data_IF_882764444344
#
_entry.id   IF_882764444344
#
_cell.length_a   1.000
_cell.length_b   1.000
_cell.length_c   1.000
_cell.angle_alpha   90.00
_cell.angle_beta   90.00
_cell.angle_gamma   90.00
#
_symmetry.space_group_name_H-M   'P 1'
#
loop_
_entity.id
_entity.type
_entity.pdbx_description
1 polymer ?
#
# COMPACT_ATOMS: atom_id res chain seq x y z
N UNK A 1 -11.03 25.47 -1.73
CA UNK A 1 -10.28 24.85 -0.81
C UNK A 1 -9.47 23.58 -1.99
N UNK A 2 -7.99 23.78 -2.04
CA UNK A 2 -7.87 23.02 -3.44
C UNK A 2 -6.19 22.78 -3.00
N UNK A 3 -6.50 21.73 -2.62
CA UNK A 3 -5.53 20.66 -1.86
C UNK A 3 -4.94 19.27 -2.84
N UNK A 4 -5.86 19.70 -4.03
CA UNK A 4 -6.27 18.53 -4.83
C UNK A 4 -4.80 17.63 -5.89
N UNK A 5 -3.82 18.35 -6.38
CA UNK A 5 -2.55 17.96 -6.78
C UNK A 5 -1.50 17.75 -6.07
N UNK A 6 -1.49 17.82 -4.98
CA UNK A 6 -0.65 17.60 -3.86
C UNK A 6 -0.45 16.82 -2.75
N UNK A 7 -1.59 16.40 -2.40
CA UNK A 7 -2.14 15.58 -1.23
C UNK A 7 -1.37 13.58 -1.80
N UNK A 8 -1.40 13.66 -2.95
CA UNK A 8 -0.89 12.70 -3.33
C UNK A 8 0.72 12.80 -3.44
N UNK A 9 1.43 14.25 -2.88
CA UNK A 9 2.47 14.11 -2.48
C UNK A 9 3.23 14.46 -0.93
N UNK A 10 1.78 14.76 -0.26
CA UNK A 10 2.29 14.67 1.35
C UNK A 10 2.22 13.48 1.37
N UNK A 11 1.54 12.25 1.66
CA UNK A 11 1.87 10.89 1.98
C UNK A 11 2.96 10.44 1.91
N UNK A 12 3.48 10.52 0.64
CA UNK A 12 4.78 10.45 -0.04
C UNK A 12 6.31 10.49 0.59
N UNK A 13 6.08 11.38 1.33
CA UNK A 13 7.25 11.67 2.49
C UNK A 13 7.74 10.99 3.37
N UNK A 14 7.15 9.75 3.14
CA UNK A 14 7.56 9.04 4.58
C UNK A 14 7.82 7.62 4.21
N UNK A 15 8.04 7.31 2.46
CA UNK A 15 8.59 5.87 2.20
C UNK A 15 8.90 6.64 0.90
N UNK A 16 10.22 5.36 0.38
CA UNK A 16 10.51 5.63 -0.86
C UNK A 16 9.61 5.02 -1.62
N UNK A 17 8.63 6.46 -2.67
CA UNK A 17 7.52 5.80 -3.36
C UNK A 17 7.71 4.84 -4.39
N UNK A 18 6.38 4.13 -4.65
CA UNK A 18 6.38 2.91 -5.58
C UNK A 18 6.78 3.88 -6.31
N UNK A 19 7.80 4.09 -7.33
CA UNK A 19 7.91 5.21 -8.56
C UNK A 19 7.19 4.93 -9.96
N UNK A 20 5.89 4.18 -9.65
CA UNK A 20 4.96 3.64 -10.74
C UNK A 20 3.45 3.99 -10.45
N UNK A 21 3.32 4.59 -9.83
CA UNK A 21 1.24 5.38 -10.37
C UNK A 21 1.09 6.73 -10.09
N UNK A 22 1.92 7.57 -11.29
CA UNK A 22 1.34 8.72 -11.96
C UNK A 22 -0.05 8.27 -12.49
N UNK A 23 -1.23 9.66 -11.96
CA UNK A 23 -2.35 8.95 -12.58
C UNK A 23 -2.63 9.00 -14.13
N UNK A 24 -3.18 7.80 -14.53
CA UNK A 24 -3.37 7.63 -15.83
C UNK A 24 -4.42 9.04 -15.98
N UNK A 25 -3.75 10.11 -17.26
CA UNK A 25 -4.35 11.12 -17.95
C UNK A 25 -5.88 10.69 -19.01
N UNK A 26 -6.49 10.06 -18.80
CA UNK A 26 -7.38 9.60 -20.15
C UNK A 26 -7.94 10.76 -21.37
N UNK A 27 -7.68 11.71 -20.77
CA UNK A 27 -8.08 13.07 -21.70
C UNK A 27 -6.92 13.54 -22.68
N UNK A 28 -5.37 12.72 -21.93
CA UNK A 28 -4.42 12.93 -23.36
C UNK A 28 -4.53 11.84 -24.43
N UNK A 29 -5.62 11.21 -24.52
CA UNK A 29 -5.81 10.07 -25.82
C UNK A 29 -6.85 10.67 -26.49
N UNK A 30 -7.18 11.71 -26.49
CA UNK A 30 -8.11 12.58 -27.43
C UNK A 30 -7.40 13.62 -27.80
N UNK A 31 -6.29 14.04 -27.77
CA UNK A 31 -4.86 14.98 -28.39
C UNK A 31 -3.88 14.72 -28.88
N UNK A 32 -3.56 15.40 -30.05
CA UNK A 32 -1.76 14.81 -30.67
C UNK A 32 -1.05 15.43 -29.72
N UNK A 33 -0.14 14.27 -30.67
CA UNK A 33 1.27 14.50 -29.55
C UNK A 33 1.91 16.04 -29.11
N UNK A 34 1.42 17.15 -29.94
CA UNK A 34 1.87 18.48 -29.35
C UNK A 34 1.13 18.78 -28.57
N UNK A 35 -0.06 18.75 -28.27
CA UNK A 35 -0.91 18.89 -27.00
C UNK A 35 -0.39 17.83 -25.49
N UNK A 36 0.13 16.93 -25.91
CA UNK A 36 0.67 16.15 -24.95
C UNK A 36 2.13 16.17 -24.70
N UNK A 37 2.71 17.10 -25.18
CA UNK A 37 3.64 17.77 -24.85
C UNK A 37 3.91 19.11 -24.11
N UNK A 38 2.59 19.90 -24.71
CA UNK A 38 2.27 21.45 -23.54
C UNK A 38 1.72 20.92 -22.15
N UNK A 39 1.11 19.44 -22.37
CA UNK A 39 0.48 19.47 -21.14
C UNK A 39 1.46 18.60 -19.84
N UNK A 40 2.79 18.42 -20.55
CA UNK A 40 3.59 17.81 -20.17
C UNK A 40 4.53 18.70 -19.40
N UNK A 41 4.61 19.54 -20.66
CA UNK A 41 5.71 21.22 -19.71
C UNK A 41 4.68 21.88 -18.69
N UNK A 42 3.54 22.15 -18.74
CA UNK A 42 2.42 22.73 -17.69
C UNK A 42 2.90 21.56 -16.74
N UNK A 43 2.62 20.40 -16.22
CA UNK A 43 3.06 19.63 -14.82
C UNK A 43 4.15 19.24 -14.97
N UNK A 44 5.17 19.53 -15.50
CA UNK A 44 6.42 19.62 -15.20
C UNK A 44 7.31 21.16 -14.41
N UNK A 45 6.64 22.36 -14.41
CA UNK A 45 6.50 23.50 -14.29
C UNK A 45 6.68 23.19 -12.82
N UNK A 46 7.35 23.62 -12.06
CA UNK A 46 7.67 23.19 -10.83
C UNK A 46 7.55 24.59 -9.85
N UNK A 47 7.57 26.29 -10.74
CA UNK A 47 7.61 27.46 -10.44
C UNK A 47 5.89 27.38 -9.84
N UNK A 48 5.00 26.75 -10.70
CA UNK A 48 3.54 27.46 -10.64
C UNK A 48 2.84 27.01 -9.41
N UNK A 49 2.54 28.30 -8.61
CA UNK A 49 1.21 28.49 -7.88
C UNK A 49 -0.05 27.29 -8.34
N UNK A 50 -0.54 26.61 -7.66
CA UNK A 50 -1.82 25.82 -7.35
C UNK A 50 -2.81 26.65 -8.62
N UNK A 51 -3.06 27.38 -7.84
CA UNK A 51 -3.89 28.28 -8.99
C UNK A 51 -3.46 28.72 -10.35
N UNK A 52 -2.51 29.06 -10.40
CA UNK A 52 -1.82 29.02 -12.09
C UNK A 52 -1.77 27.81 -12.54
N UNK A 53 -1.11 26.97 -11.90
CA UNK A 53 -1.23 26.01 -12.28
C UNK A 53 -2.44 25.00 -13.36
N UNK A 54 -3.87 25.01 -12.36
CA UNK A 54 -5.46 24.95 -12.68
C UNK A 54 -5.77 25.63 -14.07
N UNK A 55 -5.17 27.52 -13.72
CA UNK A 55 -5.37 28.30 -15.00
C UNK A 55 -5.14 27.84 -16.37
N UNK A 56 -3.71 27.14 -16.37
CA UNK A 56 -2.99 26.68 -17.25
C UNK A 56 -3.52 25.43 -18.41
N UNK A 57 -3.78 25.02 -17.30
CA UNK A 57 -4.33 23.51 -17.71
C UNK A 57 -5.98 23.67 -18.34
N UNK A 58 -6.26 24.73 -17.74
CA UNK A 58 -7.67 25.38 -18.51
C UNK A 58 -7.43 25.13 -19.65
N UNK A 59 -7.05 26.56 -19.28
CA UNK A 59 -6.51 27.27 -20.87
C UNK A 59 -6.21 26.20 -22.01
N UNK A 60 -5.17 25.12 -21.66
CA UNK A 60 -4.75 24.26 -22.57
C UNK A 60 -6.05 23.18 -22.60
N UNK A 61 -6.65 22.84 -21.84
CA UNK A 61 -7.89 22.28 -22.21
C UNK A 61 -8.79 23.05 -22.83
N UNK A 62 -9.30 24.17 -23.31
CA UNK A 62 -10.00 24.95 -23.76
C UNK A 62 -9.62 24.86 -25.65
N UNK A 63 -7.69 25.04 -25.02
CA UNK A 63 -7.30 25.12 -27.12
C UNK A 63 -7.04 23.86 -27.40
N UNK A 64 -7.46 22.75 -26.93
CA UNK A 64 -7.62 21.66 -27.53
C UNK A 64 -9.00 21.00 -27.60
N UNK A 65 -9.56 21.56 -26.98
CA UNK A 65 -11.45 20.98 -26.86
C UNK A 65 -11.45 19.90 -26.18
N UNK A 66 -10.70 19.75 -25.03
CA UNK A 66 -10.91 18.84 -23.75
C UNK A 66 -11.36 18.98 -22.29
N UNK A 67 -12.16 20.52 -21.86
CA UNK A 67 -11.93 20.99 -21.07
C UNK A 67 -13.27 19.86 -20.22
N UNK A 68 -14.10 19.18 -20.98
CA UNK A 68 -15.22 18.53 -20.46
C UNK A 68 -14.56 17.44 -19.84
N UNK A 69 -13.60 16.83 -20.45
CA UNK A 69 -12.87 15.33 -20.18
C UNK A 69 -12.03 15.75 -19.01
N UNK A 70 -11.29 16.88 -18.66
CA UNK A 70 -9.95 17.28 -17.48
C UNK A 70 -11.13 17.86 -16.74
N UNK A 71 -12.60 18.40 -16.85
CA UNK A 71 -13.21 18.54 -15.68
C UNK A 71 -13.61 17.47 -14.91
N UNK A 72 -14.35 16.19 -16.08
CA UNK A 72 -15.14 15.02 -15.30
C UNK A 72 -13.62 13.99 -14.41
N UNK A 73 -12.45 14.38 -15.01
CA UNK A 73 -11.27 13.33 -14.31
C UNK A 73 -11.00 14.18 -12.86
N UNK A 74 -11.01 15.42 -13.22
CA UNK A 74 -10.92 16.23 -11.61
C UNK A 74 -12.04 15.84 -10.49
N UNK A 75 -13.29 15.87 -11.13
CA UNK A 75 -14.57 15.39 -10.33
C UNK A 75 -14.30 13.96 -10.02
N UNK A 76 -14.14 13.28 -10.44
CA UNK A 76 -13.73 11.64 -10.40
C UNK A 76 -12.53 11.70 -9.37
N UNK A 77 -11.29 12.34 -9.82
CA UNK A 77 -10.10 12.11 -8.30
C UNK A 77 -10.66 12.39 -7.12
N UNK A 78 -11.35 14.01 -7.63
CA UNK A 78 -12.12 14.18 -5.63
C UNK A 78 -12.62 13.01 -5.02
N UNK A 79 -14.06 12.90 -5.86
CA UNK A 79 -14.56 11.24 -5.28
C UNK A 79 -13.32 10.41 -5.03
N UNK A 80 -12.71 10.03 -5.24
CA UNK A 80 -11.63 8.94 -5.39
C UNK A 80 -10.52 8.81 -3.77
N UNK A 81 -10.45 10.38 -4.26
CA UNK A 81 -9.69 10.84 -3.16
C UNK A 81 -10.71 11.07 -1.52
N UNK A 82 -11.62 11.59 -1.63
CA UNK A 82 -12.52 11.06 -0.49
C UNK A 82 -12.91 9.96 0.12
N UNK A 83 -12.92 9.08 -0.71
CA UNK A 83 -13.24 7.77 -0.76
C UNK A 83 -12.05 6.99 0.28
N UNK A 84 -10.60 7.12 -0.16
CA UNK A 84 -9.82 6.80 0.22
C UNK A 84 -9.28 7.17 1.33
N UNK A 85 -9.43 8.72 1.31
CA UNK A 85 -9.22 9.13 3.09
C UNK A 85 -10.49 8.65 4.36
N UNK A 86 -11.49 8.09 3.71
CA UNK A 86 -12.58 7.53 4.44
C UNK A 86 -12.27 6.30 5.07
N UNK A 87 -11.73 5.42 4.03
CA UNK A 87 -11.45 4.07 4.01
C UNK A 87 -10.12 4.07 5.25
N UNK A 88 -9.17 4.91 4.97
CA UNK A 88 -8.13 4.99 6.18
C UNK A 88 -8.43 5.38 7.55
N UNK A 89 -9.04 6.50 7.48
CA UNK A 89 -9.40 6.77 8.53
C UNK A 89 -10.42 5.82 9.35
N UNK A 90 -11.73 5.09 8.82
CA UNK A 90 -11.82 3.69 9.06
C UNK A 90 -10.74 2.62 9.49
N UNK A 91 -9.71 2.32 8.59
CA UNK A 91 -8.85 1.69 9.17
C UNK A 91 -8.19 2.02 10.18
N UNK A 92 -7.35 3.16 10.41
CA UNK A 92 -6.99 3.22 11.93
C UNK A 92 -7.78 3.49 13.02
N UNK A 93 -8.70 3.88 12.75
CA UNK A 93 -10.18 3.22 14.47
C UNK A 93 -10.15 1.71 14.36
N UNK A 94 -10.24 0.76 13.55
CA UNK A 94 -10.63 -0.61 14.11
C UNK A 94 -9.18 -1.15 13.95
N UNK A 95 -8.25 -1.26 13.36
CA UNK A 95 -6.65 -1.61 13.25
C UNK A 95 -6.37 -2.04 14.56
N UNK A 96 -6.24 -0.90 15.37
CA UNK A 96 -5.77 -1.00 16.89
C UNK A 96 -6.60 -2.09 17.42
N UNK A 97 -7.85 -2.26 17.33
CA UNK A 97 -8.92 -3.49 18.06
C UNK A 97 -8.29 -4.40 17.83
N UNK A 98 -8.18 -4.82 16.47
CA UNK A 98 -7.95 -6.16 15.90
C UNK A 98 -6.82 -6.85 16.28
N UNK A 99 -5.47 -5.78 16.11
CA UNK A 99 -4.54 -6.08 16.87
C UNK A 99 -4.21 -6.67 18.28
N UNK A 100 -5.60 -5.78 19.33
CA UNK A 100 -5.94 -6.05 20.78
C UNK A 100 -6.00 -7.60 20.71
N UNK A 101 -7.13 -7.62 20.11
CA UNK A 101 -7.93 -8.88 20.02
C UNK A 101 -7.26 -9.91 19.73
N UNK A 102 -6.54 -10.12 18.37
CA UNK A 102 -5.39 -10.87 17.89
C UNK A 102 -4.34 -11.18 19.21
N UNK A 103 -3.82 -10.44 20.06
CA UNK A 103 -2.80 -10.46 21.69
C UNK A 103 -3.63 -11.30 22.31
N UNK A 104 -4.98 -11.23 22.29
CA UNK A 104 -5.77 -11.43 23.52
C UNK A 104 -5.93 -13.38 23.32
N UNK A 105 -5.89 -13.48 21.90
CA UNK A 105 -6.28 -14.86 21.28
C UNK A 105 -4.30 -15.64 21.45
N UNK A 106 -3.64 -15.21 21.33
CA UNK A 106 -2.51 -15.61 21.07
C UNK A 106 -2.01 -15.67 22.56
N UNK A 107 -2.27 -15.27 23.60
CA UNK A 107 -2.15 -15.44 25.17
C UNK A 107 -3.73 -16.20 25.85
N UNK A 108 -4.12 -16.70 24.85
CA UNK A 108 -5.75 -17.40 25.87
C UNK A 108 -5.11 -18.97 26.32
N UNK A 109 -4.33 -19.04 26.74
CA UNK A 109 -3.99 -20.48 27.02
C UNK A 109 -4.52 -21.76 27.22
N UNK A 110 -6.14 -21.25 27.40
CA UNK A 110 -7.13 -22.41 27.00
C UNK A 110 -7.77 -22.77 25.67
N UNK A 111 -7.38 -21.84 24.55
CA UNK A 111 -7.08 -22.61 23.15
C UNK A 111 -6.34 -23.38 22.80
N UNK A 112 -6.68 -24.31 21.83
CA UNK A 112 -5.68 -25.16 21.24
C UNK A 112 -5.11 -24.14 19.71
N UNK A 113 -4.50 -24.33 19.29
CA UNK A 113 -4.01 -23.66 18.27
C UNK A 113 -4.69 -23.66 17.36
N UNK A 114 -5.58 -25.03 16.70
CA UNK A 114 -6.27 -24.75 15.92
C UNK A 114 -7.77 -23.87 16.62
N UNK A 115 -8.14 -24.08 17.40
CA UNK A 115 -9.36 -23.31 17.82
C UNK A 115 -8.62 -21.07 17.58
N UNK A 116 -7.56 -21.33 18.48
CA UNK A 116 -7.34 -20.10 17.99
C UNK A 116 -7.03 -18.94 16.73
N UNK A 117 -6.21 -20.30 15.16
CA UNK A 117 -6.15 -20.21 14.19
C UNK A 117 -7.72 -19.59 13.83
N UNK A 118 -8.39 -20.31 13.55
CA UNK A 118 -10.07 -20.04 13.65
C UNK A 118 -10.47 -18.86 13.70
N UNK A 119 -10.23 -18.45 15.42
CA UNK A 119 -10.93 -17.43 15.62
C UNK A 119 -9.77 -16.18 15.36
N UNK A 120 -9.02 -16.21 14.97
CA UNK A 120 -8.12 -15.07 14.05
C UNK A 120 -8.61 -15.58 12.47
N UNK A 121 -9.05 -16.12 12.30
CA UNK A 121 -9.94 -16.02 10.63
C UNK A 121 -10.96 -15.00 10.33
N UNK A 122 -11.72 -15.08 12.16
CA UNK A 122 -12.65 -14.70 11.67
C UNK A 122 -12.51 -13.45 12.53
N UNK A 123 -11.76 -13.06 13.06
CA UNK A 123 -11.08 -11.69 12.99
C UNK A 123 -10.82 -11.46 11.37
N UNK A 124 -9.98 -11.33 10.43
CA UNK A 124 -9.88 -11.07 9.29
C UNK A 124 -10.74 -11.05 8.53
N UNK A 125 -12.26 -12.08 8.25
CA UNK A 125 -13.07 -11.64 7.98
C UNK A 125 -13.62 -10.63 8.15
N UNK A 126 -13.80 -9.61 8.83
CA UNK A 126 -13.92 -8.75 9.77
C UNK A 126 -13.56 -7.59 8.68
N UNK A 127 -12.49 -7.30 8.23
CA UNK A 127 -11.70 -6.32 7.75
C UNK A 127 -11.96 -6.56 6.28
N UNK A 128 -11.93 -5.09 6.15
CA UNK A 128 -11.75 -4.67 4.39
C UNK A 128 -10.81 -5.51 3.57
N UNK A 129 -10.40 -5.75 2.46
CA UNK A 129 -9.41 -6.26 1.77
C UNK A 129 -8.02 -4.92 1.56
N UNK A 130 -8.20 -3.52 2.18
CA UNK A 130 -7.26 -2.48 1.88
C UNK A 130 -6.81 -2.21 3.71
N UNK A 131 -7.49 -3.25 4.76
CA UNK A 131 -7.52 -3.31 6.28
C UNK A 131 -6.90 -4.54 6.36
N UNK A 132 -6.59 -5.59 6.09
CA UNK A 132 -6.24 -6.70 5.84
C UNK A 132 -5.02 -6.53 5.60
N UNK A 133 -4.64 -5.71 4.17
CA UNK A 133 -3.00 -5.65 3.50
C UNK A 133 -2.64 -4.40 4.51
N UNK A 134 -2.98 -3.52 5.15
CA UNK A 134 -2.74 -2.53 6.51
C UNK A 134 -1.76 -3.49 7.93
N UNK A 135 -2.65 -4.04 7.88
CA UNK A 135 -3.09 -5.15 8.86
C UNK A 135 -1.35 -5.93 8.93
N UNK A 136 -1.42 -6.64 7.28
CA UNK A 136 0.07 -7.70 7.13
C UNK A 136 1.10 -6.52 6.81
N UNK A 137 0.93 -5.77 6.68
CA UNK A 137 2.05 -4.65 6.26
C UNK A 137 2.66 -4.11 7.73
N UNK A 138 1.64 -3.86 8.63
CA UNK A 138 2.02 -3.43 10.47
C UNK A 138 2.44 -4.66 10.79
N UNK A 139 2.00 -5.55 10.82
CA UNK A 139 2.41 -6.79 11.43
C UNK A 139 4.03 -6.96 10.88
N UNK A 140 4.46 -7.29 9.33
CA UNK A 140 6.02 -7.17 9.26
C UNK A 140 6.30 -6.48 9.68
N UNK A 141 6.37 -5.37 9.42
CA UNK A 141 7.21 -3.90 10.01
C UNK A 141 7.65 -4.03 11.47
N UNK A 142 6.76 -4.82 12.45
CA UNK A 142 7.18 -4.87 13.97
C UNK A 142 7.35 -6.52 14.20
N UNK A 143 7.55 -7.39 13.08
CA UNK A 143 8.45 -8.48 13.20
C UNK A 143 9.40 -8.51 14.32
N UNK A 144 9.67 -9.33 15.48
CA UNK A 144 11.10 -9.32 16.25
C UNK A 144 12.30 -9.93 15.18
N UNK A 145 13.28 -9.45 14.88
CA UNK A 145 14.38 -9.76 14.57
C UNK A 145 14.84 -10.75 15.25
N UNK A 146 15.24 -12.30 14.92
CA UNK A 146 15.91 -12.85 15.84
C UNK A 146 17.62 -12.90 15.75
N UNK A 147 17.52 -11.82 16.22
CA UNK A 147 19.20 -11.67 16.54
C UNK A 147 19.77 -13.15 16.83
N UNK A 148 19.71 -13.98 16.90
CA UNK A 148 20.25 -15.33 16.79
C UNK A 148 21.08 -15.61 15.72
N UNK A 149 20.27 -15.19 14.37
CA UNK A 149 20.71 -15.16 12.88
C UNK A 149 21.36 -14.37 12.70
N UNK A 150 21.21 -12.73 13.43
CA UNK A 150 22.17 -12.01 12.55
C UNK A 150 24.13 -11.88 13.46
N UNK A 151 23.97 -12.77 14.87
CA UNK A 151 24.97 -12.84 15.03
C UNK A 151 25.82 -14.15 14.68
N UNK A 152 25.40 -15.07 14.06
CA UNK A 152 26.12 -16.36 12.95
C UNK A 152 26.81 -15.93 12.21
N UNK A 153 26.00 -14.80 11.23
CA UNK A 153 27.20 -14.05 10.03
C UNK A 153 28.26 -13.77 10.06
N UNK A 154 28.53 -12.81 11.10
CA UNK A 154 29.37 -12.22 11.66
C UNK A 154 30.93 -12.92 12.37
N UNK A 155 31.54 -14.10 12.66
CA UNK A 155 32.20 -14.91 12.97
C UNK A 155 32.23 -16.06 11.91
N UNK A 156 33.53 -16.16 11.05
CA UNK A 156 34.01 -17.72 11.03
C UNK A 156 33.70 -18.03 9.18
N UNK A 157 34.79 -18.34 8.59
CA UNK A 157 34.93 -18.80 6.84
C UNK A 157 34.82 -20.32 6.97
N UNK A 158 34.16 -21.37 6.28
CA UNK A 158 34.55 -22.62 6.10
C UNK A 158 34.28 -23.42 7.33
N UNK A 159 33.46 -24.13 7.39
CA UNK A 159 33.22 -25.71 7.83
C UNK A 159 32.35 -26.13 7.34
N UNK A 160 31.99 -27.44 6.90
CA UNK A 160 31.34 -28.28 5.91
C UNK A 160 30.40 -28.93 7.76
N UNK A 161 29.64 -28.60 8.08
CA UNK A 161 29.14 -29.94 8.98
C UNK A 161 27.40 -29.01 9.61
N UNK A 162 26.48 -30.72 9.66
CA UNK A 162 25.23 -30.25 9.43
C UNK A 162 24.34 -29.16 10.66
N UNK A 163 23.58 -28.73 10.04
CA UNK A 163 22.69 -27.87 10.89
C UNK A 163 22.03 -29.17 12.08
N UNK A 164 22.15 -27.95 13.43
CA UNK A 164 21.52 -28.84 14.25
C UNK A 164 20.06 -27.99 14.72
N UNK A 165 19.07 -29.03 14.54
CA UNK A 165 17.84 -28.45 14.58
C UNK A 165 17.50 -27.58 15.95
N UNK A 166 16.84 -26.56 15.59
CA UNK A 166 16.39 -25.78 16.19
C UNK A 166 14.98 -26.40 17.00
N UNK A 167 14.24 -26.51 18.28
CA UNK A 167 13.20 -26.68 18.88
C UNK A 167 12.05 -25.81 18.64
N UNK A 168 12.42 -24.80 18.15
CA UNK A 168 11.15 -24.02 17.29
C UNK A 168 10.95 -23.50 16.07
N UNK A 169 10.48 -24.20 15.23
CA UNK A 169 10.08 -24.13 13.84
C UNK A 169 10.53 -25.36 13.07
N UNK A 170 9.34 -26.56 13.85
CA UNK A 170 9.18 -27.87 12.31
C UNK A 170 7.66 -27.72 12.55
N UNK A 171 7.25 -27.46 11.93
CA UNK A 171 5.84 -27.78 11.42
C UNK A 171 5.11 -26.59 10.29
N UNK A 172 5.97 -26.51 9.36
CA UNK A 172 5.53 -25.41 8.20
C UNK A 172 6.22 -25.63 6.70
N UNK A 173 6.31 -26.90 6.68
CA UNK A 173 7.32 -26.96 5.19
C UNK A 173 7.10 -28.64 4.70
N UNK A 174 6.72 -29.46 4.18
CA UNK A 174 6.26 -30.47 3.55
C UNK A 174 4.92 -30.94 3.38
N UNK A 175 3.81 -30.12 2.28
CA UNK A 175 2.78 -31.06 1.40
C UNK A 175 2.54 -30.34 -0.09
N UNK A 176 3.71 -29.83 -0.56
CA UNK A 176 3.27 -30.52 -2.26
C UNK A 176 3.86 -31.45 -2.56
N UNK A 177 3.32 -32.50 -2.63
CA UNK A 177 3.46 -34.17 -2.85
C UNK A 177 2.93 -34.07 -4.37
N UNK A 178 3.13 -34.36 -5.43
CA UNK A 178 2.77 -34.84 -6.80
C UNK A 178 1.01 -35.47 -6.45
N UNK A 179 0.32 -35.33 -6.99
CA UNK A 179 -0.97 -36.57 -7.27
C UNK A 179 -0.91 -36.71 -8.88
N UNK A 180 -0.20 -38.76 -8.58
CA UNK A 180 -0.89 -39.30 -9.65
C UNK A 180 -1.21 -40.58 -8.62
N UNK A 181 -3.05 -40.86 -9.20
CA UNK A 181 -3.24 -42.04 -9.67
C UNK A 181 -4.94 -41.90 -10.05
#
# INVERSE_FOLDING_TARGET
MLVLLFALICLAAAQPMQRNQLPKFPFLNQVGFAAQQEFQNIFSTRDLTRPQFEERIMQWAEKYNVKKSVLSFKEKLEKDKKTAEAELQQALTKLPQFFRDCKQIAEDSRLTWKQAEEKRDQLVKKLTPKEQQAAAILSQLFVPVDESEARSKQYGPAAGGQYPQGQYGQQGQQFYGDGQY
#
